data_IF_986242379650
#
_entry.id   IF_986242379650
#
_cell.length_a   1.000
_cell.length_b   1.000
_cell.length_c   1.000
_cell.angle_alpha   90.00
_cell.angle_beta   90.00
_cell.angle_gamma   90.00
#
_symmetry.space_group_name_H-M   'P 1'
#
loop_
_entity.id
_entity.type
_entity.pdbx_description
1 polymer ?
#
# COMPACT_ATOMS: atom_id res chain seq x y z
N UNK A 1 34.31 18.21 24.12
CA UNK A 1 33.80 19.22 23.43
C UNK A 1 32.27 19.74 23.05
N UNK A 2 31.98 20.79 23.34
CA UNK A 2 30.74 21.06 23.37
C UNK A 2 30.46 21.26 21.76
N UNK A 3 29.27 20.90 21.44
CA UNK A 3 29.36 21.45 19.87
C UNK A 3 29.00 23.16 19.63
N UNK A 4 29.88 22.97 18.40
CA UNK A 4 29.10 24.88 18.06
C UNK A 4 27.76 25.09 17.69
N UNK A 5 27.23 26.24 18.15
CA UNK A 5 25.90 26.73 17.33
C UNK A 5 25.87 25.97 15.93
N UNK A 6 26.58 26.43 15.36
CA UNK A 6 26.84 26.55 13.49
C UNK A 6 26.81 24.43 13.69
N UNK A 7 26.79 23.88 13.98
CA UNK A 7 27.27 22.41 13.76
C UNK A 7 25.62 21.45 14.56
N UNK A 8 25.24 22.28 15.99
CA UNK A 8 23.99 22.15 16.21
C UNK A 8 22.87 22.00 14.71
N UNK A 9 22.96 23.39 14.60
CA UNK A 9 22.09 24.21 13.08
C UNK A 9 21.85 23.23 11.91
N UNK A 10 23.28 22.70 11.71
CA UNK A 10 23.31 21.56 10.79
C UNK A 10 22.83 20.53 10.82
N UNK A 11 22.63 19.91 12.39
CA UNK A 11 22.34 18.65 12.25
C UNK A 11 21.07 18.80 12.77
N UNK A 12 20.30 19.58 12.96
CA UNK A 12 18.89 19.88 13.30
C UNK A 12 18.05 19.70 11.69
N UNK A 13 18.68 20.27 10.88
CA UNK A 13 18.53 20.66 9.96
C UNK A 13 18.27 19.26 8.57
N UNK A 14 19.74 18.43 9.07
CA UNK A 14 19.65 17.50 8.22
C UNK A 14 18.17 16.35 8.72
N UNK A 15 18.04 16.22 10.42
CA UNK A 15 16.92 15.58 11.14
C UNK A 15 15.77 15.76 10.50
N UNK A 16 15.42 17.04 10.05
CA UNK A 16 14.31 17.53 9.27
C UNK A 16 14.36 17.19 8.27
N UNK A 17 15.33 17.07 7.05
CA UNK A 17 15.08 16.74 6.10
C UNK A 17 14.86 14.79 5.89
N UNK A 18 15.21 14.58 7.02
CA UNK A 18 15.62 12.82 6.97
C UNK A 18 13.87 12.73 6.95
N UNK A 19 13.50 13.28 8.36
CA UNK A 19 11.86 13.26 8.58
C UNK A 19 11.08 13.14 7.05
N UNK A 20 11.43 14.42 6.58
CA UNK A 20 10.62 14.16 5.30
C UNK A 20 10.90 13.54 4.31
N UNK A 21 11.85 12.72 4.06
CA UNK A 21 11.82 12.08 3.25
C UNK A 21 11.29 10.82 3.61
N UNK A 22 11.72 10.12 5.02
CA UNK A 22 10.91 9.26 5.45
C UNK A 22 9.16 9.09 5.16
N UNK A 23 8.60 10.20 5.48
CA UNK A 23 7.41 10.54 4.97
C UNK A 23 6.44 10.37 3.86
N UNK A 24 8.12 11.08 2.35
CA UNK A 24 7.55 10.97 1.01
C UNK A 24 7.48 9.46 0.55
N UNK A 25 8.61 8.83 0.88
CA UNK A 25 8.59 7.18 1.27
C UNK A 25 7.34 6.15 1.30
N UNK A 26 7.09 6.33 2.39
CA UNK A 26 5.86 6.40 3.04
C UNK A 26 4.71 6.25 2.09
N UNK A 27 4.80 7.86 1.65
CA UNK A 27 3.14 8.25 1.17
C UNK A 27 3.60 7.41 -0.36
N UNK A 28 4.74 7.57 -1.03
CA UNK A 28 4.84 6.66 -2.16
C UNK A 28 4.28 4.91 -2.41
N UNK A 29 4.69 4.47 -0.75
CA UNK A 29 4.19 3.15 -1.27
C UNK A 29 3.09 2.79 -0.63
N UNK A 30 2.49 3.89 -0.08
CA UNK A 30 1.02 3.76 -0.13
C UNK A 30 0.35 4.24 -1.44
N UNK A 31 0.61 4.75 -1.75
CA UNK A 31 0.00 5.39 -3.27
C UNK A 31 0.55 3.86 -4.69
N UNK A 32 1.20 3.28 -4.04
CA UNK A 32 1.79 2.01 -5.19
C UNK A 32 0.88 1.13 -4.75
N UNK A 33 0.94 0.76 -3.54
CA UNK A 33 0.04 0.09 -3.26
C UNK A 33 -1.80 0.17 -3.18
N UNK A 34 -2.09 1.00 -3.69
CA UNK A 34 -3.39 1.27 -3.73
C UNK A 34 -3.41 1.40 -5.22
N UNK A 35 -2.57 1.36 -5.98
CA UNK A 35 -2.37 1.08 -7.52
C UNK A 35 -2.84 -0.29 -7.91
N UNK A 36 -1.33 -0.67 -7.04
CA UNK A 36 -1.40 -2.55 -7.35
C UNK A 36 -2.95 -2.71 -6.74
N UNK A 37 -3.33 -2.48 -5.53
CA UNK A 37 -4.90 -2.64 -5.32
C UNK A 37 -6.06 -2.43 -6.44
N UNK A 38 -5.87 -1.48 -6.84
CA UNK A 38 -6.97 -0.90 -7.88
C UNK A 38 -6.94 -2.13 -9.35
N UNK A 39 -5.53 -2.69 -9.58
CA UNK A 39 -5.02 -3.53 -10.84
C UNK A 39 -5.95 -4.58 -10.28
N UNK A 40 -5.46 -5.34 -9.07
CA UNK A 40 -5.78 -6.54 -8.90
C UNK A 40 -6.99 -7.11 -7.83
N UNK A 41 -7.93 -5.44 -8.06
CA UNK A 41 -9.33 -5.62 -7.48
C UNK A 41 -10.07 -6.29 -8.90
N UNK A 42 -9.99 -6.20 -10.43
CA UNK A 42 -10.93 -6.68 -11.52
C UNK A 42 -10.91 -7.89 -10.71
N UNK A 43 -9.65 -8.63 -11.14
CA UNK A 43 -9.20 -9.87 -10.96
C UNK A 43 -9.96 -10.87 -9.54
N UNK A 44 -9.53 -9.85 -8.07
CA UNK A 44 -10.67 -10.53 -6.92
C UNK A 44 -11.51 -10.76 -7.17
N UNK A 45 -12.19 -9.62 -8.11
CA UNK A 45 -13.94 -9.38 -8.24
C UNK A 45 -14.33 -10.65 -9.25
N UNK A 46 -14.01 -10.73 -10.31
CA UNK A 46 -14.10 -11.88 -11.13
C UNK A 46 -13.68 -13.27 -10.60
N UNK A 47 -12.71 -13.76 -9.83
CA UNK A 47 -12.52 -14.51 -9.07
C UNK A 47 -14.02 -15.04 -8.22
N UNK A 48 -13.83 -14.08 -7.25
CA UNK A 48 -15.29 -14.29 -6.33
C UNK A 48 -16.43 -14.40 -7.30
N UNK A 49 -16.88 -14.03 -8.48
CA UNK A 49 -17.95 -13.61 -9.08
C UNK A 49 -17.69 -15.46 -10.02
N UNK A 50 -17.21 -15.75 -10.27
CA UNK A 50 -16.48 -16.91 -10.94
C UNK A 50 -16.87 -18.45 -9.94
N UNK A 51 -16.53 -17.85 -8.97
CA UNK A 51 -16.51 -18.61 -7.64
C UNK A 51 -18.30 -19.36 -7.52
N UNK A 52 -19.03 -17.97 -7.28
CA UNK A 52 -20.43 -18.20 -6.95
C UNK A 52 -20.88 -18.87 -8.10
N UNK A 53 -20.68 -18.11 -9.20
CA UNK A 53 -21.43 -19.12 -10.58
C UNK A 53 -21.34 -20.36 -10.64
N UNK A 54 -19.85 -20.72 -9.99
CA UNK A 54 -19.76 -22.22 -10.26
C UNK A 54 -20.37 -22.86 -9.39
N UNK A 55 -20.43 -22.50 -8.01
CA UNK A 55 -21.17 -23.10 -6.66
C UNK A 55 -22.45 -22.91 -7.12
N UNK A 56 -23.22 -21.69 -7.44
CA UNK A 56 -24.57 -22.32 -8.16
C UNK A 56 -25.12 -23.04 -9.14
N UNK A 57 -24.04 -23.24 -10.01
CA UNK A 57 -24.20 -24.30 -11.25
C UNK A 57 -23.95 -25.81 -10.17
N UNK A 58 -23.04 -25.97 -9.54
CA UNK A 58 -23.22 -27.16 -8.89
C UNK A 58 -24.16 -27.32 -7.99
N UNK A 59 -25.02 -26.37 -7.56
CA UNK A 59 -26.02 -26.95 -6.58
C UNK A 59 -27.03 -27.19 -7.65
N UNK A 60 -26.97 -26.40 -8.55
CA UNK A 60 -28.45 -26.66 -9.82
C UNK A 60 -28.41 -28.12 -10.09
N UNK A 61 -26.43 -28.15 -10.66
CA UNK A 61 -26.61 -29.83 -11.35
C UNK A 61 -26.80 -30.80 -10.01
N UNK A 62 -26.90 -30.42 -8.48
CA UNK A 62 -26.86 -31.49 -8.26
C UNK A 62 -28.62 -31.92 -7.20
N UNK A 63 -29.32 -30.87 -7.71
CA UNK A 63 -30.64 -31.16 -7.85
C UNK A 63 -31.94 -31.27 -9.25
N UNK A 64 -30.67 -31.63 -9.97
CA UNK A 64 -31.45 -31.99 -11.58
C UNK A 64 -31.10 -33.29 -12.01
#
# INVERSE_FOLDING_TARGET
>A
MALTPEEKRRIIEFLDQADRSLVDIILATLEAFRRWLSEQFDEIYEKVKNGLQNLWQSVRNFFS
#
